data_IF_131274302812
#
_entry.id   IF_131274302812
#
_cell.length_a   1.000
_cell.length_b   1.000
_cell.length_c   1.000
_cell.angle_alpha   90.00
_cell.angle_beta   90.00
_cell.angle_gamma   90.00
#
_symmetry.space_group_name_H-M   'P 1'
#
loop_
_entity.id
_entity.type
_entity.pdbx_description
1 polymer ?
#
# COMPACT_ATOMS: atom_id res chain seq x y z
N UNK A 1 -23.31 -7.11 -7.55
CA UNK A 1 -22.02 -7.69 -8.55
C UNK A 1 -20.83 -6.82 -7.61
N UNK A 2 -20.24 -7.44 -6.86
CA UNK A 2 -19.25 -6.77 -6.21
C UNK A 2 -17.99 -6.50 -7.22
N UNK A 3 -17.41 -5.22 -7.92
CA UNK A 3 -16.82 -4.89 -8.09
C UNK A 3 -15.00 -4.63 -7.51
N UNK A 4 -14.24 -6.71 -7.51
CA UNK A 4 -13.34 -6.15 -7.22
C UNK A 4 -11.94 -6.13 -7.97
N UNK A 5 -11.27 -5.49 -7.52
CA UNK A 5 -10.12 -5.00 -8.58
C UNK A 5 -8.40 -5.38 -7.53
N UNK A 6 -7.72 -5.56 -8.31
CA UNK A 6 -6.43 -5.75 -8.17
C UNK A 6 -5.76 -4.59 -7.47
N UNK A 7 -4.97 -4.69 -6.39
CA UNK A 7 -4.12 -3.59 -5.83
C UNK A 7 -2.77 -4.80 -5.68
N UNK A 8 -2.09 -3.55 -5.88
CA UNK A 8 -0.52 -3.57 -4.88
C UNK A 8 -0.74 -2.82 -4.01
N UNK A 9 0.58 -4.00 -3.08
CA UNK A 9 0.86 -3.16 -2.07
C UNK A 9 1.78 -2.57 -2.01
N UNK A 10 2.38 -1.17 -2.13
CA UNK A 10 2.81 -0.47 -1.43
C UNK A 10 3.79 -0.06 -0.25
N UNK A 11 3.26 -0.34 0.66
CA UNK A 11 3.63 -0.79 2.51
C UNK A 11 3.23 -1.50 2.99
N UNK A 12 3.94 -2.21 3.58
CA UNK A 12 3.44 -3.29 4.32
C UNK A 12 2.40 -2.60 5.76
N UNK A 13 1.03 -3.52 5.70
CA UNK A 13 0.25 -3.08 6.71
C UNK A 13 -0.46 -4.49 7.23
N UNK A 14 -0.56 -4.45 8.71
CA UNK A 14 -1.38 -5.95 8.99
C UNK A 14 -2.99 -5.67 8.43
N UNK A 15 -3.36 -6.60 7.92
CA UNK A 15 -4.03 -7.63 7.24
C UNK A 15 -5.16 -7.92 8.18
N UNK A 16 -4.53 -8.37 9.41
CA UNK A 16 -5.18 -8.86 10.68
C UNK A 16 -4.89 -10.48 11.01
N UNK A 17 -5.13 -10.93 11.93
CA UNK A 17 -4.50 -12.53 12.41
C UNK A 17 -3.45 -12.42 13.00
N UNK A 18 -2.67 -11.59 13.13
CA UNK A 18 -1.22 -11.26 13.29
C UNK A 18 -0.58 -11.80 11.57
N UNK A 19 -1.04 -11.65 10.56
CA UNK A 19 -0.26 -11.29 9.33
C UNK A 19 -0.67 -10.17 8.81
N UNK A 20 0.61 -9.86 8.25
CA UNK A 20 1.05 -8.79 7.29
C UNK A 20 1.54 -9.18 5.87
N UNK A 21 1.19 -7.90 5.21
CA UNK A 21 1.29 -7.87 3.75
C UNK A 21 2.76 -7.73 3.23
N UNK A 22 3.05 -8.26 1.87
CA UNK A 22 4.22 -7.69 1.58
C UNK A 22 4.21 -7.12 0.98
N UNK A 23 5.58 -5.80 0.06
CA UNK A 23 5.63 -5.13 -0.47
C UNK A 23 5.94 -5.45 -2.21
N UNK A 24 4.85 -5.39 -3.06
CA UNK A 24 4.80 -5.64 -4.10
C UNK A 24 3.95 -6.78 -4.40
N UNK A 25 3.12 -7.13 -2.82
CA UNK A 25 2.43 -8.39 -2.79
C UNK A 25 0.86 -8.10 -4.32
N UNK A 26 0.40 -8.77 -4.30
CA UNK A 26 -1.03 -8.27 -5.18
C UNK A 26 -2.27 -9.08 -4.28
N UNK A 27 -3.21 -8.19 -4.39
CA UNK A 27 -4.34 -8.40 -3.51
C UNK A 27 -5.39 -7.56 -4.00
N UNK A 28 -6.40 -8.87 -4.10
CA UNK A 28 -8.03 -8.42 -4.70
C UNK A 28 -8.78 -8.08 -3.89
N UNK A 29 -9.19 -6.81 -3.77
CA UNK A 29 -9.90 -6.07 -3.01
C UNK A 29 -10.94 -5.49 -3.19
N UNK A 30 -12.18 -5.34 -2.66
CA UNK A 30 -13.40 -4.77 -2.45
C UNK A 30 -13.03 -2.76 -2.67
N UNK A 31 -13.33 -1.82 -2.96
CA UNK A 31 -12.94 -0.76 -3.41
C UNK A 31 -13.36 0.31 -2.31
N UNK A 32 -14.28 -0.52 -1.25
CA UNK A 32 -14.52 -0.04 0.19
C UNK A 32 -13.11 -0.32 0.98
N UNK A 33 -12.57 -1.21 1.11
CA UNK A 33 -11.35 -1.88 1.90
C UNK A 33 -10.45 -1.12 1.07
N UNK A 34 -9.43 -1.19 0.09
CA UNK A 34 -9.03 -0.58 -0.61
C UNK A 34 -8.87 0.92 -0.11
N UNK A 35 -10.25 1.51 -0.41
CA UNK A 35 -10.17 2.93 -0.20
C UNK A 35 -9.67 3.68 1.09
N UNK A 36 -10.00 2.97 2.03
CA UNK A 36 -8.75 3.14 3.44
C UNK A 36 -7.25 3.10 3.18
N UNK A 37 -6.99 2.25 2.54
CA UNK A 37 -5.73 1.68 2.29
C UNK A 37 -4.99 2.47 1.32
N UNK A 38 -5.67 2.97 0.34
CA UNK A 38 -5.50 3.90 -0.97
C UNK A 38 -4.94 5.53 0.02
N UNK A 39 -6.17 5.66 0.51
CA UNK A 39 -6.56 7.43 1.58
C UNK A 39 -5.31 7.47 2.17
N UNK A 40 -4.74 6.12 2.94
CA UNK A 40 -3.35 5.69 3.94
C UNK A 40 -2.05 5.62 3.02
N UNK A 41 -1.98 5.61 1.36
CA UNK A 41 -0.97 5.85 1.01
C UNK A 41 -0.36 3.98 0.95
N UNK A 42 -0.96 3.15 1.24
CA UNK A 42 -0.51 1.91 1.98
C UNK A 42 -0.55 0.74 0.41
N UNK A 43 -1.27 1.08 -0.40
CA UNK A 43 -1.64 0.72 -2.05
C UNK A 43 -2.19 1.24 -2.88
N UNK A 44 -1.54 0.28 -3.92
CA UNK A 44 -2.19 1.18 -5.43
C UNK A 44 -3.32 0.37 -6.02
N UNK A 45 -3.96 0.76 -6.78
CA UNK A 45 -4.94 0.15 -7.83
C UNK A 45 -4.24 -0.29 -9.05
N UNK A 46 -3.91 -1.15 -9.37
CA UNK A 46 -3.34 -1.76 -10.78
C UNK A 46 -4.11 -1.78 -11.58
N UNK A 47 -4.23 -0.58 -12.11
CA UNK A 47 -4.95 -0.46 -13.78
C UNK A 47 -3.66 -0.57 -14.57
N UNK A 48 -4.08 -1.99 -15.17
CA UNK A 48 -3.02 -2.02 -16.51
C UNK A 48 -3.16 -0.94 -17.11
N UNK A 49 -1.65 -1.08 -16.96
CA UNK A 49 -1.49 0.62 -17.88
C UNK A 49 -2.06 1.98 -18.68
N UNK A 50 -2.41 3.30 -17.38
CA UNK A 50 -2.76 4.88 -17.99
C UNK A 50 -3.38 5.27 -16.51
N UNK A 51 -2.35 5.69 -15.73
CA UNK A 51 -3.12 6.45 -15.15
C UNK A 51 -1.54 7.27 -14.90
N UNK A 52 -1.37 7.68 -15.51
CA UNK A 52 0.06 8.83 -14.57
C UNK A 52 -0.19 9.74 -13.64
N UNK A 53 0.88 10.32 -12.82
CA UNK A 53 0.81 11.09 -12.11
C UNK A 53 -0.26 11.07 -10.66
N UNK A 54 0.61 10.42 -9.63
CA UNK A 54 0.61 11.76 -8.53
C UNK A 54 1.25 10.71 -7.56
N UNK A 55 2.49 10.65 -6.86
CA UNK A 55 2.67 10.73 -5.97
C UNK A 55 4.45 10.35 -6.11
N UNK A 56 5.28 11.33 -6.99
CA UNK A 56 6.82 11.64 -6.27
C UNK A 56 6.55 12.36 -4.86
N UNK A 57 5.99 11.44 -3.76
CA UNK A 57 6.68 12.72 -2.70
C UNK A 57 7.45 11.44 -1.91
N UNK A 58 8.64 11.89 -2.33
CA UNK A 58 9.57 12.65 -1.36
C UNK A 58 10.63 11.36 -0.45
N UNK A 59 11.71 10.59 -0.77
CA UNK A 59 12.17 10.45 0.20
C UNK A 59 12.36 11.04 1.63
N UNK A 60 11.60 9.95 3.02
CA UNK A 60 11.97 10.29 4.13
C UNK A 60 13.03 9.56 4.16
N UNK A 61 14.20 10.04 4.13
CA UNK A 61 15.47 9.93 4.80
C UNK A 61 15.94 10.61 6.15
N UNK A 62 15.36 9.86 7.42
CA UNK A 62 15.53 10.17 8.69
C UNK A 62 14.65 9.30 9.33
N UNK A 63 15.58 8.52 10.37
CA UNK A 63 16.67 8.39 11.69
C UNK A 63 17.71 7.73 11.73
N UNK A 64 18.76 7.28 11.91
CA UNK A 64 19.46 6.92 12.91
C UNK A 64 19.31 7.41 14.31
N UNK A 65 18.90 6.20 15.16
CA UNK A 65 19.59 6.80 16.55
C UNK A 65 19.75 5.69 17.13
N UNK A 66 20.90 6.21 17.52
CA UNK A 66 21.78 5.58 18.07
C UNK A 66 21.36 5.46 19.83
N UNK A 67 21.79 4.06 20.32
CA UNK A 67 21.99 3.53 21.80
C UNK A 67 22.49 2.15 21.76
N UNK A 68 23.45 1.58 21.99
CA UNK A 68 24.35 1.51 22.73
C UNK A 68 23.82 2.44 24.50
N UNK A 69 23.67 1.49 25.17
CA UNK A 69 24.44 1.02 25.93
C UNK A 69 24.44 -0.64 26.56
#
# INVERSE_FOLDING_TARGET
>A
MALRQTYTVLLPFPTGGGHWSSVGQELDLLDVEASALRSAGRLELKKTEAAESASTSTKALKAAAKKAE
#
